data_IF_406319570602
#
_entry.id   IF_406319570602
#
_cell.length_a   1.000
_cell.length_b   1.000
_cell.length_c   1.000
_cell.angle_alpha   90.00
_cell.angle_beta   90.00
_cell.angle_gamma   90.00
#
_symmetry.space_group_name_H-M   'P 1'
#
loop_
_entity.id
_entity.type
_entity.pdbx_description
1 polymer ?
#
# COMPACT_ATOMS: atom_id res chain seq x y z
N UNK A 1 -6.27 -13.78 13.57
CA UNK A 1 -6.15 -13.25 12.26
C UNK A 1 -5.06 -13.26 11.81
N UNK A 2 -4.89 -14.39 9.86
CA UNK A 2 -3.82 -14.16 9.79
C UNK A 2 -3.57 -12.85 9.15
N UNK A 3 -2.18 -12.35 9.38
CA UNK A 3 -2.19 -11.06 8.53
C UNK A 3 -1.80 -11.50 7.21
N UNK A 4 -2.47 -10.61 6.37
CA UNK A 4 -2.15 -11.09 4.63
C UNK A 4 -0.63 -10.27 4.59
N UNK A 5 0.29 -10.62 4.71
CA UNK A 5 2.11 -10.36 4.63
C UNK A 5 2.52 -10.80 2.91
N UNK A 6 2.43 -9.62 2.27
CA UNK A 6 3.43 -9.47 0.48
C UNK A 6 4.38 -9.30 1.07
N UNK A 7 5.32 -9.58 -0.13
CA UNK A 7 6.90 -8.92 -0.50
C UNK A 7 6.64 -8.92 -1.97
N UNK A 8 6.53 -7.27 -1.84
CA UNK A 8 6.83 -6.88 -3.41
C UNK A 8 8.08 -6.47 -3.62
N UNK A 9 8.27 -6.39 -4.91
CA UNK A 9 9.37 -5.48 -5.21
C UNK A 9 9.29 -3.85 -5.55
N UNK A 10 10.02 -3.69 -5.29
CA UNK A 10 9.81 -1.94 -5.58
C UNK A 10 10.87 -1.61 -7.58
N UNK A 11 10.07 -1.11 -8.14
CA UNK A 11 10.20 -0.64 -9.65
C UNK A 11 11.34 0.21 -9.92
N UNK A 12 12.05 0.54 -11.03
CA UNK A 12 13.45 1.22 -11.02
C UNK A 12 12.79 2.73 -11.28
N UNK A 13 11.35 3.60 -10.84
CA UNK A 13 10.52 4.22 -10.53
C UNK A 13 10.61 4.78 -9.54
N UNK A 14 11.11 3.83 -7.88
CA UNK A 14 10.88 3.71 -6.62
C UNK A 14 9.40 3.70 -6.89
N UNK A 15 8.43 2.97 -7.19
CA UNK A 15 7.04 2.46 -6.97
C UNK A 15 6.39 1.29 -6.47
N UNK A 16 5.62 0.87 -5.38
CA UNK A 16 5.45 -0.28 -5.34
C UNK A 16 3.81 -0.71 -5.82
N UNK A 17 3.86 -1.81 -6.25
CA UNK A 17 2.30 -2.09 -6.32
C UNK A 17 1.50 -3.32 -4.80
N UNK A 18 0.13 -2.31 -4.90
CA UNK A 18 -0.44 -2.45 -3.47
C UNK A 18 -0.66 -3.88 -3.94
N UNK A 19 -1.13 -4.94 -3.73
CA UNK A 19 -1.72 -6.12 -4.39
C UNK A 19 -3.08 -5.92 -4.38
N UNK A 20 -3.45 -6.96 -5.34
CA UNK A 20 -4.85 -6.99 -5.49
C UNK A 20 -6.11 -6.87 -4.57
N UNK A 21 -5.79 -8.13 -3.89
CA UNK A 21 -6.67 -8.43 -2.65
C UNK A 21 -6.51 -7.72 -1.56
N UNK A 22 -5.58 -6.64 -1.41
CA UNK A 22 -5.75 -5.36 -0.71
C UNK A 22 -6.28 -4.16 -0.66
N UNK A 23 -6.34 -4.01 -2.33
CA UNK A 23 -6.86 -3.28 -3.22
C UNK A 23 -8.46 -3.34 -3.26
N UNK A 24 -8.72 -4.66 -3.23
CA UNK A 24 -10.37 -4.70 -3.29
C UNK A 24 -10.86 -4.70 -2.33
N UNK A 25 -10.04 -4.83 -0.88
CA UNK A 25 -10.65 -5.13 0.30
C UNK A 25 -10.48 -3.43 1.15
N UNK A 26 -10.04 -2.59 0.83
CA UNK A 26 -9.78 -1.17 1.00
C UNK A 26 -10.63 -0.28 -0.10
N UNK A 27 -11.09 -0.66 -1.52
CA UNK A 27 -11.67 -0.15 -2.65
C UNK A 27 -10.77 0.62 -2.92
N UNK A 28 -9.71 0.63 -2.99
CA UNK A 28 -8.47 1.25 -3.74
C UNK A 28 -8.60 1.32 -5.12
N UNK A 29 -9.33 2.54 -6.20
CA UNK A 29 -8.98 3.06 -7.39
C UNK A 29 -8.21 3.70 -7.95
N UNK A 30 -7.61 3.84 -9.23
CA UNK A 30 -6.74 4.60 -9.78
C UNK A 30 -7.76 6.28 -9.23
N UNK A 31 -6.14 6.87 -9.13
CA UNK A 31 -6.26 8.04 -8.06
C UNK A 31 -6.80 8.29 -7.27
N UNK A 32 -7.05 7.26 -5.97
CA UNK A 32 -7.11 7.14 -4.96
C UNK A 32 -5.81 7.89 -4.19
N UNK A 33 -6.55 8.95 -3.34
CA UNK A 33 -5.16 9.59 -2.49
C UNK A 33 -4.97 8.46 -1.45
N UNK A 34 -3.23 8.22 -1.63
CA UNK A 34 -2.74 7.89 -0.36
C UNK A 34 -1.95 8.59 0.50
N UNK A 35 -1.59 8.68 1.85
CA UNK A 35 -1.23 9.39 2.07
C UNK A 35 0.14 8.64 2.97
N UNK A 36 0.98 8.88 2.82
CA UNK A 36 2.48 8.56 3.27
C UNK A 36 3.12 8.80 4.03
N UNK A 37 3.29 8.03 5.21
CA UNK A 37 4.66 8.65 6.02
C UNK A 37 5.48 7.52 6.64
N UNK A 38 6.78 7.91 7.67
CA UNK A 38 7.59 6.78 8.33
C UNK A 38 7.22 7.22 9.65
N UNK A 39 6.61 6.19 10.53
CA UNK A 39 6.68 5.64 12.10
C UNK A 39 7.69 4.80 12.25
N UNK A 40 8.23 5.08 12.88
CA UNK A 40 8.96 3.72 13.94
C UNK A 40 9.98 3.20 12.74
N UNK A 41 10.64 3.69 11.97
CA UNK A 41 11.35 2.67 10.36
C UNK A 41 10.55 2.52 9.43
N UNK A 42 9.67 2.50 9.88
CA UNK A 42 8.13 1.44 8.59
C UNK A 42 7.99 3.09 7.57
N UNK A 43 7.20 2.38 6.45
CA UNK A 43 6.72 3.10 5.99
C UNK A 43 4.93 3.03 5.83
N UNK A 44 4.55 3.70 5.95
CA UNK A 44 2.72 3.51 6.77
C UNK A 44 2.21 4.00 5.30
N UNK A 45 1.07 3.49 4.91
CA UNK A 45 0.01 3.64 4.03
C UNK A 45 -1.11 4.27 4.37
N UNK A 46 -1.68 5.16 4.39
CA UNK A 46 -2.77 5.11 5.12
C UNK A 46 -4.13 5.62 3.61
N UNK A 47 -4.93 4.95 3.36
CA UNK A 47 -6.06 5.38 2.22
C UNK A 47 -6.68 6.59 3.01
N UNK A 48 -6.62 7.77 2.22
CA UNK A 48 -7.85 9.08 2.33
C UNK A 48 -9.00 8.68 1.77
N UNK A 49 -9.99 8.57 2.25
CA UNK A 49 -11.31 8.69 1.71
C UNK A 49 -11.77 9.50 1.05
#
# INVERSE_FOLDING_TARGET
MDEDVYVVKMDSKGRIVIPKDIRVKLGLKAGSKIQVFLKEGEIVLKYLK
#
